data_IF_104766808485
#
_entry.id   IF_104766808485
#
_cell.length_a   1.000
_cell.length_b   1.000
_cell.length_c   1.000
_cell.angle_alpha   90.00
_cell.angle_beta   90.00
_cell.angle_gamma   90.00
#
_symmetry.space_group_name_H-M   'P 1'
#
loop_
_entity.id
_entity.type
_entity.pdbx_description
1 polymer ?
#
# COMPACT_ATOMS: atom_id res chain seq x y z
N UNK A 1 -6.09 15.05 -1.33
CA UNK A 1 -5.98 13.80 -0.70
C UNK A 1 -7.31 13.85 0.24
N UNK A 2 -8.13 12.39 0.00
CA UNK A 2 -8.80 12.20 0.74
C UNK A 2 -8.91 11.39 1.69
N UNK A 3 -9.80 11.31 2.98
CA UNK A 3 -9.35 10.36 4.29
C UNK A 3 -10.69 9.57 4.41
N UNK A 4 -10.44 8.44 4.95
CA UNK A 4 -11.91 7.93 5.37
C UNK A 4 -11.44 7.69 7.03
N UNK A 5 -12.31 7.66 8.03
CA UNK A 5 -12.02 6.80 8.95
C UNK A 5 -13.60 6.52 9.72
N UNK A 6 -13.82 5.43 9.42
CA UNK A 6 -15.11 4.90 9.98
C UNK A 6 -14.89 3.63 10.98
N UNK A 7 -15.33 3.98 12.83
CA UNK A 7 -15.43 2.98 13.48
C UNK A 7 -16.31 1.85 13.39
N UNK A 8 -15.84 0.65 13.34
CA UNK A 8 -16.64 -0.50 13.36
C UNK A 8 -17.08 -0.66 11.87
N UNK A 9 -16.50 -0.26 11.14
CA UNK A 9 -16.71 -0.31 9.55
C UNK A 9 -15.95 -1.18 8.84
N UNK A 10 -16.40 -2.13 8.05
CA UNK A 10 -15.28 -3.36 7.42
C UNK A 10 -14.68 -2.32 6.39
N UNK A 11 -13.47 -2.78 6.21
CA UNK A 11 -12.59 -1.85 5.44
C UNK A 11 -12.85 -2.36 4.35
N UNK A 12 -13.24 -3.51 3.24
CA UNK A 12 -13.89 -4.02 2.38
C UNK A 12 -14.79 -3.22 1.59
N UNK A 13 -15.82 -2.89 2.88
CA UNK A 13 -16.90 -2.48 2.56
C UNK A 13 -16.75 -0.86 2.26
N UNK A 14 -15.94 -0.38 2.93
CA UNK A 14 -15.15 1.22 2.59
C UNK A 14 -14.27 1.23 1.53
N UNK A 15 -13.59 0.55 0.90
CA UNK A 15 -13.04 -0.01 -0.36
C UNK A 15 -14.03 0.44 -1.58
N UNK A 16 -15.22 -0.50 -1.08
CA UNK A 16 -16.21 -0.75 -2.11
C UNK A 16 -17.22 0.66 -2.54
N UNK A 17 -17.17 1.29 -1.28
CA UNK A 17 -18.11 2.71 -1.13
C UNK A 17 -16.83 3.89 -1.54
N UNK A 18 -15.89 3.80 -1.48
CA UNK A 18 -14.36 4.96 -1.91
C UNK A 18 -14.22 4.65 -3.84
N UNK A 19 -14.59 3.29 -4.06
CA UNK A 19 -14.46 2.77 -5.70
C UNK A 19 -15.47 3.46 -6.21
N UNK A 20 -17.01 2.87 -5.67
CA UNK A 20 -18.41 3.82 -6.52
C UNK A 20 -17.92 5.47 -6.59
N UNK A 21 -17.95 6.04 -5.08
CA UNK A 21 -17.48 7.42 -5.42
C UNK A 21 -16.63 7.56 -6.76
N UNK A 22 -15.29 7.07 -6.85
CA UNK A 22 -14.11 7.10 -7.72
C UNK A 22 -14.97 7.46 -9.09
N UNK A 23 -15.28 6.08 -9.60
CA UNK A 23 -15.91 5.96 -10.79
C UNK A 23 -16.70 6.88 -11.34
N UNK A 24 -17.82 7.39 -9.70
CA UNK A 24 -18.66 8.59 -10.35
C UNK A 24 -17.82 9.96 -10.58
N UNK A 25 -17.07 10.13 -9.86
CA UNK A 25 -16.46 11.52 -9.98
C UNK A 25 -15.69 11.18 -11.30
N UNK A 26 -14.46 10.07 -11.84
CA UNK A 26 -13.34 10.43 -12.21
C UNK A 26 -14.12 10.25 -13.65
N UNK A 27 -15.38 9.27 -13.37
CA UNK A 27 -15.70 8.66 -14.84
C UNK A 27 -14.89 7.17 -15.18
N UNK A 28 -14.08 6.86 -14.50
CA UNK A 28 -13.05 6.08 -14.64
C UNK A 28 -13.49 4.17 -14.60
N UNK A 29 -12.89 3.08 -14.98
CA UNK A 29 -13.25 2.09 -14.68
C UNK A 29 -13.05 1.47 -13.47
N UNK A 30 -13.76 0.79 -12.88
CA UNK A 30 -13.92 -0.28 -11.40
C UNK A 30 -12.59 -0.32 -11.39
N UNK A 31 -11.78 0.16 -9.78
CA UNK A 31 -10.48 0.02 -9.18
C UNK A 31 -9.95 -1.74 -9.14
N UNK A 32 -8.90 -2.10 -9.38
CA UNK A 32 -8.47 -3.30 -9.00
C UNK A 32 -7.69 -2.66 -7.67
N UNK A 33 -7.81 -4.08 -6.44
CA UNK A 33 -7.43 -4.37 -5.30
C UNK A 33 -6.34 -5.24 -4.91
N UNK A 34 -5.51 -4.87 -4.36
CA UNK A 34 -4.02 -5.51 -4.31
C UNK A 34 -3.72 -5.22 -2.38
N UNK A 35 -3.80 -6.28 -1.96
CA UNK A 35 -2.95 -6.00 -0.59
C UNK A 35 -1.15 -5.33 -0.76
N UNK A 36 -1.07 -5.14 0.17
CA UNK A 36 0.62 -4.44 0.58
C UNK A 36 1.24 -5.73 0.06
N UNK A 37 1.33 -6.97 0.24
CA UNK A 37 2.23 -8.20 0.67
C UNK A 37 1.82 -8.95 -0.81
N UNK A 38 1.04 -8.51 -1.47
CA UNK A 38 0.41 -9.21 -2.78
C UNK A 38 1.32 -7.78 -4.24
N UNK A 39 1.03 -6.80 -3.50
CA UNK A 39 1.66 -5.75 -4.39
C UNK A 39 3.14 -6.06 -4.40
N UNK A 40 3.82 -6.03 -3.52
CA UNK A 40 5.33 -5.96 -3.29
C UNK A 40 5.73 -7.68 -3.98
N UNK A 41 5.17 -8.50 -3.63
CA UNK A 41 5.16 -10.16 -4.50
C UNK A 41 4.94 -9.88 -5.89
N UNK A 42 4.05 -9.17 -6.43
CA UNK A 42 3.92 -8.95 -8.25
C UNK A 42 4.95 -8.43 -8.38
N UNK A 43 5.52 -7.28 -7.69
CA UNK A 43 6.30 -6.13 -8.80
C UNK A 43 8.13 -6.23 -8.43
N UNK A 44 8.10 -6.52 -6.84
CA UNK A 44 9.18 -6.50 -6.64
C UNK A 44 9.77 -8.76 -5.86
N UNK A 45 8.78 -9.49 -6.41
CA UNK A 45 9.04 -10.52 -5.97
C UNK A 45 9.88 -10.72 -4.62
N UNK A 46 9.26 -10.05 -3.78
CA UNK A 46 10.00 -10.58 -2.66
C UNK A 46 8.38 -9.93 -1.55
N UNK A 47 8.70 -10.84 -0.56
CA UNK A 47 7.37 -10.56 1.15
C UNK A 47 7.73 -9.48 2.08
N UNK A 48 7.40 -8.31 1.93
CA UNK A 48 7.36 -7.56 2.76
C UNK A 48 7.40 -7.54 4.22
N UNK A 49 6.55 -8.67 4.40
CA UNK A 49 5.94 -8.84 5.33
C UNK A 49 7.26 -9.82 6.48
N UNK A 50 7.58 -10.37 5.92
CA UNK A 50 8.73 -11.71 6.40
C UNK A 50 10.53 -11.59 6.05
N UNK A 51 10.87 -10.70 4.48
CA UNK A 51 11.75 -9.91 4.33
C UNK A 51 12.57 -9.20 5.19
N UNK A 52 13.95 -9.30 5.43
CA UNK A 52 14.90 -8.68 6.80
C UNK A 52 15.66 -7.87 5.83
N UNK A 53 16.10 -6.60 6.39
CA UNK A 53 16.70 -5.47 5.81
C UNK A 53 17.77 -6.33 4.87
N UNK A 54 18.23 -7.22 4.85
CA UNK A 54 19.66 -7.82 3.90
C UNK A 54 18.60 -8.33 2.39
N UNK A 55 17.33 -8.38 2.74
CA UNK A 55 16.96 -9.02 1.79
C UNK A 55 15.91 -7.22 0.91
N UNK A 56 15.32 -6.77 1.84
CA UNK A 56 15.21 -5.28 1.37
C UNK A 56 16.17 -4.25 0.55
N UNK A 57 17.72 -4.72 1.23
CA UNK A 57 18.28 -3.75 0.41
C UNK A 57 19.04 -4.62 -0.85
N UNK A 58 18.66 -5.41 -1.39
CA UNK A 58 19.13 -6.44 -2.10
C UNK A 58 18.18 -5.56 -3.71
N UNK A 59 16.82 -5.83 -3.17
CA UNK A 59 15.64 -5.51 -4.20
C UNK A 59 15.96 -3.88 -4.46
N UNK A 60 16.19 -3.23 -3.44
CA UNK A 60 16.96 -1.39 -3.65
C UNK A 60 17.86 -1.74 -4.87
N UNK A 61 18.47 -2.37 -4.32
CA UNK A 61 20.18 -2.59 -5.52
C UNK A 61 19.74 -2.96 -6.94
N UNK A 62 18.63 -3.48 -7.00
CA UNK A 62 18.20 -3.75 -8.40
C UNK A 62 17.17 -2.66 -8.69
N UNK A 63 16.69 -1.87 -7.67
CA UNK A 63 16.06 -0.59 -8.67
C UNK A 63 17.15 0.84 -8.46
N UNK A 64 18.40 0.50 -8.39
CA UNK A 64 19.76 1.59 -8.32
C UNK A 64 18.94 2.55 -7.48
N UNK A 65 18.87 2.09 -6.10
CA UNK A 65 18.62 3.08 -4.57
C UNK A 65 19.51 2.17 -3.41
N UNK A 66 20.42 1.51 -3.85
CA UNK A 66 21.85 0.62 -2.89
C UNK A 66 22.13 2.03 -2.61
N UNK A 67 22.62 3.52 -2.71
CA UNK A 67 23.16 4.49 -1.94
C UNK A 67 22.35 4.84 -1.02
N UNK A 68 21.18 5.18 -0.77
CA UNK A 68 20.13 5.42 -0.47
C UNK A 68 19.55 4.04 0.64
N UNK A 69 19.27 2.83 0.30
CA UNK A 69 19.32 2.05 1.31
C UNK A 69 20.00 1.36 2.28
N UNK A 70 21.33 1.50 1.39
CA UNK A 70 22.64 1.16 2.65
C UNK A 70 22.78 1.72 4.11
N UNK A 71 22.53 2.67 3.86
CA UNK A 71 22.33 3.90 4.99
C UNK A 71 21.42 3.79 6.17
N UNK A 72 19.94 3.00 5.34
CA UNK A 72 19.02 3.28 5.66
C UNK A 72 18.74 1.83 7.38
N UNK A 73 18.47 2.40 8.11
CA UNK A 73 18.84 1.34 9.78
C UNK A 73 17.26 1.14 9.80
N UNK A 74 16.19 1.83 9.16
CA UNK A 74 14.40 1.55 9.69
C UNK A 74 14.22 0.77 8.34
N UNK A 75 13.78 -0.47 9.10
CA UNK A 75 12.99 -1.26 8.32
C UNK A 75 11.91 -0.68 7.48
N UNK A 76 11.00 -0.08 8.18
CA UNK A 76 9.85 0.73 7.93
C UNK A 76 9.97 1.29 6.70
N UNK A 77 11.47 2.51 6.86
CA UNK A 77 11.79 3.43 5.97
C UNK A 77 12.31 2.61 4.95
N UNK A 78 13.18 1.29 4.81
CA UNK A 78 12.97 0.62 3.53
C UNK A 78 11.94 0.61 2.87
N UNK A 79 10.99 -0.36 3.27
CA UNK A 79 9.53 -0.54 2.50
C UNK A 79 8.78 0.55 1.92
N UNK A 80 9.01 1.49 2.74
CA UNK A 80 8.26 2.82 1.79
C UNK A 80 9.10 2.87 1.25
N UNK A 81 10.20 3.31 0.47
CA UNK A 81 11.37 3.65 -0.39
C UNK A 81 11.00 2.56 -1.10
N UNK A 82 10.79 1.14 -1.23
CA UNK A 82 10.74 -0.15 -2.12
C UNK A 82 9.05 -0.12 -2.98
N UNK A 83 8.18 0.29 -1.95
CA UNK A 83 6.49 0.93 -2.54
C UNK A 83 7.03 2.04 -3.54
N UNK A 84 7.50 3.15 -2.84
CA UNK A 84 7.02 4.32 -3.99
C UNK A 84 7.86 4.38 -5.13
N UNK A 85 9.18 3.42 -5.13
CA UNK A 85 10.37 3.43 -6.43
C UNK A 85 9.52 2.26 -7.52
N UNK A 86 9.20 1.20 -6.48
CA UNK A 86 9.37 0.00 -7.01
C UNK A 86 7.47 -0.56 -7.15
N UNK A 87 6.84 -0.12 -6.89
CA UNK A 87 5.55 -0.44 -7.03
C UNK A 87 4.47 0.74 -7.14
N UNK A 88 4.34 1.97 -6.91
CA UNK A 88 3.88 2.90 -7.00
C UNK A 88 3.68 3.22 -8.88
N UNK A 89 4.82 3.24 -8.95
CA UNK A 89 4.88 3.28 -11.10
C UNK A 89 4.04 2.29 -11.42
N UNK A 90 3.91 1.40 -10.94
CA UNK A 90 3.45 0.29 -11.72
C UNK A 90 1.70 0.16 -11.47
N UNK A 91 1.56 0.58 -10.72
CA UNK A 91 0.02 0.36 -10.42
C UNK A 91 -0.72 1.87 -10.40
N UNK A 92 -1.81 1.68 -10.82
CA UNK A 92 -3.18 2.86 -10.68
C UNK A 92 -3.28 3.67 -12.56
N UNK A 93 -2.84 2.58 -13.66
CA UNK A 93 -2.27 3.23 -14.71
C UNK A 93 -3.69 3.68 -15.50
N UNK A 94 -4.46 2.67 -15.76
CA UNK A 94 -5.60 2.65 -16.39
C UNK A 94 -7.01 2.86 -15.58
N UNK A 95 -6.73 2.52 -14.29
CA UNK A 95 -7.59 2.57 -12.90
C UNK A 95 -6.90 2.47 -12.26
N UNK A 96 -8.00 2.87 -10.91
CA UNK A 96 -7.63 2.89 -9.69
C UNK A 96 -7.43 2.07 -8.87
N UNK A 97 -5.90 1.61 -8.34
CA UNK A 97 -5.52 0.63 -7.68
C UNK A 97 -5.54 0.92 -5.80
N UNK A 98 -6.21 0.12 -5.22
CA UNK A 98 -6.70 0.35 -3.82
C UNK A 98 -5.08 -0.73 -3.83
N UNK A 99 -4.32 -0.04 -2.63
CA UNK A 99 -3.52 -0.91 -1.99
C UNK A 99 -3.93 -1.04 -0.38
N UNK A 100 -4.29 -2.04 0.08
CA UNK A 100 -4.90 -2.53 1.53
C UNK A 100 -4.27 -3.36 2.24
N UNK A 101 -4.15 -3.04 3.64
CA UNK A 101 -3.66 -4.41 5.13
C UNK A 101 -1.91 -3.74 4.65
N UNK A 102 -1.48 -2.51 5.14
CA UNK A 102 -0.68 -1.99 5.03
C UNK A 102 0.16 -2.82 6.65
N UNK A 103 1.29 -3.05 6.33
CA UNK A 103 2.25 -3.00 7.49
C UNK A 103 1.27 -2.95 9.07
N UNK A 104 1.26 -3.09 10.23
CA UNK A 104 0.94 -2.41 11.32
C UNK A 104 1.71 -1.66 12.11
N UNK A 105 2.62 -1.73 11.88
CA UNK A 105 4.09 -0.76 12.45
C UNK A 105 4.03 0.43 11.86
N UNK A 106 3.22 0.78 9.87
CA UNK A 106 3.01 1.62 9.24
C UNK A 106 2.08 2.47 9.45
N UNK A 107 1.24 1.84 10.28
CA UNK A 107 -0.33 2.20 10.24
C UNK A 107 -1.31 2.91 10.97
N UNK A 108 -0.30 3.58 12.50
CA UNK A 108 -0.39 4.79 13.21
C UNK A 108 -1.33 4.33 13.74
N UNK A 109 -3.31 4.29 14.16
CA UNK A 109 -4.40 4.76 14.78
C UNK A 109 -5.28 3.49 14.01
N UNK A 110 -4.75 2.61 13.23
CA UNK A 110 -5.88 1.67 12.34
C UNK A 110 -5.89 0.38 12.78
N UNK A 111 -7.13 0.08 12.87
CA UNK A 111 -7.12 -1.27 13.70
C UNK A 111 -6.42 -2.09 13.18
N UNK A 112 -5.72 -3.55 13.89
CA UNK A 112 -5.02 -4.57 13.42
C UNK A 112 -5.83 -5.44 12.82
N UNK A 113 -6.09 -6.26 12.07
CA UNK A 113 -6.32 -6.99 11.03
C UNK A 113 -6.69 -8.10 12.00
N UNK A 114 -7.98 -8.74 12.17
CA UNK A 114 -7.96 -9.92 13.09
C UNK A 114 -7.44 -11.47 12.02
N UNK A 115 -7.42 -11.27 10.62
CA UNK A 115 -7.09 -12.02 10.53
C UNK A 115 -5.69 -12.67 10.23
N UNK A 116 -4.54 -11.41 10.54
CA UNK A 116 -3.09 -11.50 9.87
C UNK A 116 -2.65 -10.17 10.95
N UNK A 117 -2.08 -10.81 12.47
CA UNK A 117 -2.07 -9.34 13.07
C UNK A 117 -0.29 -8.96 12.72
N UNK A 118 -0.14 -8.58 11.65
CA UNK A 118 1.09 -8.24 11.02
C UNK A 118 0.38 -6.98 10.18
N UNK A 119 -1.05 -7.20 9.77
CA UNK A 119 -1.02 -6.05 8.83
C UNK A 119 -2.39 -4.97 9.58
N UNK A 120 -2.77 -4.31 8.95
CA UNK A 120 -3.81 -3.40 9.92
C UNK A 120 -4.79 -2.99 8.49
N UNK A 121 -6.02 -2.71 8.92
CA UNK A 121 -7.07 -2.42 8.78
C UNK A 121 -6.98 -0.94 7.98
N UNK A 122 -6.05 -0.51 6.81
CA UNK A 122 -5.60 0.19 6.03
C UNK A 122 -5.79 0.08 4.66
N UNK A 123 -6.53 0.95 3.86
CA UNK A 123 -5.76 0.90 2.51
C UNK A 123 -5.26 2.57 2.25
N UNK A 124 -4.64 2.31 0.86
CA UNK A 124 -4.45 3.69 0.06
C UNK A 124 -4.83 3.40 -1.76
N UNK A 125 -5.49 4.62 -2.38
CA UNK A 125 -6.41 4.52 -3.62
C UNK A 125 -4.86 5.45 -4.54
N UNK A 126 -4.72 4.75 -5.41
CA UNK A 126 -3.54 5.13 -6.03
C UNK A 126 -3.82 5.60 -7.74
N UNK A 127 -3.95 6.49 -8.68
CA UNK A 127 -4.12 6.67 -9.76
C UNK A 127 -3.19 7.50 -10.43
N UNK A 128 -3.04 7.03 -11.89
CA UNK A 128 -2.07 8.02 -13.03
C UNK A 128 -0.65 8.52 -12.02
N UNK A 129 -0.45 8.29 -11.06
CA UNK A 129 1.30 8.14 -10.39
C UNK A 129 1.03 8.87 -9.26
N UNK A 130 -0.22 8.91 -8.55
CA UNK A 130 -0.98 9.89 -7.37
C UNK A 130 -1.69 8.97 -6.50
N UNK A 131 -1.53 9.76 -5.36
CA UNK A 131 -1.95 8.95 -4.22
C UNK A 131 -3.42 9.73 -3.91
N UNK A 132 -4.57 9.38 -4.63
CA UNK A 132 -5.76 9.94 -4.28
C UNK A 132 -6.55 10.15 -3.17
N UNK A 133 -6.55 9.21 -2.00
CA UNK A 133 -7.37 8.73 -0.88
C UNK A 133 -6.45 7.85 -0.25
N UNK A 134 -6.75 7.70 1.42
CA UNK A 134 -6.70 6.92 2.28
C UNK A 134 -7.82 6.58 3.09
N UNK A 135 -8.06 5.37 3.74
CA UNK A 135 -8.76 5.29 5.17
C UNK A 135 -8.47 4.24 5.92
N UNK A 136 -9.20 4.26 7.03
CA UNK A 136 -9.00 2.71 7.90
C UNK A 136 -9.81 2.84 8.73
N UNK A 137 -9.91 1.64 9.39
CA UNK A 137 -10.95 1.37 10.83
C UNK A 137 -10.22 1.32 12.03
N UNK A 138 -10.75 1.55 12.86
CA UNK A 138 -10.52 2.37 14.15
C UNK A 138 -11.14 1.59 15.26
#
# INVERSE_FOLDING_TARGET
>A
MLEWYRPCYDMYRLINEVDDLLQQVLECQPAESLSYQQAFQRHLDIDPLSADKTQLREVAAKLDLSNIADTEEDRDTLLQLLFTMGVEPHIGKDRPTFIYHFPATQASLAQISPEDHRVAERFEVYYKGIELANGSTS
#
